data_IF_714714306006
#
_entry.id   IF_714714306006
#
_cell.length_a   1.000
_cell.length_b   1.000
_cell.length_c   1.000
_cell.angle_alpha   90.00
_cell.angle_beta   90.00
_cell.angle_gamma   90.00
#
_symmetry.space_group_name_H-M   'P 1'
#
loop_
_entity.id
_entity.type
_entity.pdbx_description
1 polymer ?
#
# COMPACT_ATOMS: atom_id res chain seq x y z
N UNK A 1 3.62 -16.96 -13.86
CA UNK A 1 3.35 -15.58 -14.29
C UNK A 1 4.22 -14.74 -13.85
N UNK A 2 5.20 -14.60 -13.33
CA UNK A 2 6.33 -13.70 -12.96
C UNK A 2 7.53 -14.96 -13.46
N UNK A 3 7.77 -14.63 -14.84
CA UNK A 3 9.32 -15.08 -14.79
C UNK A 3 10.51 -13.36 -15.28
N UNK A 4 11.37 -13.93 -15.02
CA UNK A 4 12.37 -12.83 -15.39
C UNK A 4 12.59 -11.81 -16.89
N UNK A 5 12.38 -12.80 -17.58
CA UNK A 5 12.15 -12.60 -19.13
C UNK A 5 10.96 -11.34 -19.84
N UNK A 6 10.03 -11.72 -18.54
CA UNK A 6 8.78 -11.10 -18.74
C UNK A 6 8.31 -9.27 -18.02
N UNK A 7 8.29 -9.65 -17.07
CA UNK A 7 9.07 -8.60 -15.91
C UNK A 7 9.05 -7.05 -16.12
N UNK A 8 9.80 -6.52 -17.64
CA UNK A 8 9.39 -5.14 -18.14
C UNK A 8 8.11 -4.99 -18.54
N UNK A 9 7.10 -5.99 -18.96
CA UNK A 9 5.77 -5.49 -19.22
C UNK A 9 4.73 -5.10 -17.53
N UNK A 10 5.95 -5.54 -16.88
CA UNK A 10 4.79 -5.15 -15.54
C UNK A 10 4.68 -3.96 -15.03
N UNK A 11 4.29 -2.70 -14.90
CA UNK A 11 4.10 -1.00 -14.75
C UNK A 11 4.28 -1.16 -13.13
N UNK A 12 3.38 -1.38 -12.78
CA UNK A 12 3.16 -1.47 -11.31
C UNK A 12 3.09 -2.83 -10.60
N UNK A 13 3.81 -3.44 -9.35
CA UNK A 13 3.14 -4.80 -8.70
C UNK A 13 2.98 -4.01 -7.33
N UNK A 14 1.85 -4.52 -6.63
CA UNK A 14 0.73 -4.30 -5.56
C UNK A 14 1.66 -5.68 -4.41
N UNK A 15 2.35 -4.95 -3.53
CA UNK A 15 2.98 -5.90 -2.62
C UNK A 15 2.13 -5.98 -1.85
N UNK A 16 1.49 -7.12 -1.25
CA UNK A 16 0.20 -6.78 -0.17
C UNK A 16 0.91 -7.39 1.28
N UNK A 17 0.97 -6.83 2.26
CA UNK A 17 0.99 -7.75 3.17
C UNK A 17 -0.13 -8.43 3.94
N UNK A 18 -0.42 -9.68 3.78
CA UNK A 18 -1.43 -10.52 4.49
C UNK A 18 -1.28 -11.40 5.78
N UNK A 19 -2.20 -12.20 6.11
CA UNK A 19 -1.63 -13.48 6.90
C UNK A 19 -2.68 -14.80 6.61
N UNK A 20 -2.62 -15.52 6.63
CA UNK A 20 -2.89 -16.86 5.98
C UNK A 20 -4.13 -16.77 6.38
N UNK A 21 -5.33 -16.51 7.49
CA UNK A 21 -6.54 -15.96 7.87
C UNK A 21 -7.70 -15.08 6.84
N UNK A 22 -6.69 -14.29 5.93
CA UNK A 22 -6.89 -12.99 5.77
C UNK A 22 -7.84 -13.61 4.13
N UNK A 23 -8.48 -14.21 4.13
CA UNK A 23 -9.01 -14.57 3.19
C UNK A 23 -9.42 -13.86 1.72
N UNK A 24 -10.81 -13.67 2.96
CA UNK A 24 -11.58 -12.61 2.54
C UNK A 24 -11.21 -11.54 2.01
N UNK A 25 -10.60 -11.09 2.46
CA UNK A 25 -9.34 -9.24 2.39
C UNK A 25 -8.79 -9.91 1.22
N UNK A 26 -8.24 -11.22 0.84
CA UNK A 26 -7.53 -11.11 -0.44
C UNK A 26 -8.20 -11.63 -1.28
N UNK A 27 -9.41 -11.50 -2.01
CA UNK A 27 -10.54 -11.83 -2.52
C UNK A 27 -11.10 -10.36 -2.96
N UNK A 28 -11.37 -9.55 -1.91
CA UNK A 28 -12.07 -8.27 -2.20
C UNK A 28 -10.96 -7.76 -3.39
N UNK A 29 -9.57 -8.18 -2.68
CA UNK A 29 -8.38 -7.17 -3.54
C UNK A 29 -8.16 -7.52 -4.87
N UNK A 30 -8.33 -8.99 -4.91
CA UNK A 30 -8.11 -9.79 -6.15
C UNK A 30 -9.29 -9.13 -7.28
N UNK A 31 -10.39 -8.96 -6.65
CA UNK A 31 -12.07 -8.43 -7.50
C UNK A 31 -11.90 -7.15 -8.03
N UNK A 32 -11.35 -6.53 -7.24
CA UNK A 32 -11.29 -4.98 -7.19
C UNK A 32 -10.01 -3.96 -7.57
N UNK A 33 -8.88 -4.72 -7.20
CA UNK A 33 -7.66 -3.89 -7.69
C UNK A 33 -7.89 -3.64 -9.07
N UNK A 34 -8.61 -4.01 -9.85
CA UNK A 34 -8.32 -3.49 -11.33
C UNK A 34 -7.38 -4.42 -12.33
N UNK A 35 -8.16 -4.90 -13.45
CA UNK A 35 -7.60 -6.12 -14.23
C UNK A 35 -7.72 -5.47 -15.77
N UNK A 36 -6.53 -4.48 -16.01
CA UNK A 36 -7.04 -3.62 -17.34
C UNK A 36 -5.47 -3.77 -17.45
N UNK A 37 -4.08 -4.10 -17.20
CA UNK A 37 -3.37 -3.49 -18.02
C UNK A 37 -2.15 -4.12 -17.11
N UNK A 38 -2.24 -5.23 -16.84
CA UNK A 38 -1.54 -6.41 -15.80
C UNK A 38 -0.54 -6.06 -14.76
N UNK A 39 -1.40 -5.56 -13.80
CA UNK A 39 -0.47 -5.00 -12.30
C UNK A 39 -0.75 -6.23 -11.62
N UNK A 40 -0.64 -7.87 -11.49
CA UNK A 40 -0.95 -8.61 -10.13
C UNK A 40 -0.84 -8.37 -8.98
N UNK A 41 -1.35 -8.18 -8.33
CA UNK A 41 -1.22 -7.92 -6.80
C UNK A 41 -0.45 -9.65 -6.55
N UNK A 42 0.62 -9.36 -5.73
CA UNK A 42 1.46 -10.55 -4.91
C UNK A 42 0.93 -10.26 -3.21
N UNK A 43 0.56 -11.48 -2.73
CA UNK A 43 0.46 -11.56 -1.58
C UNK A 43 1.13 -11.86 -0.97
N UNK A 44 1.84 -11.19 0.43
CA UNK A 44 2.95 -12.24 1.11
C UNK A 44 2.61 -12.66 2.53
N UNK A 45 2.54 -13.26 2.98
CA UNK A 45 2.58 -13.93 4.27
C UNK A 45 3.70 -15.25 4.50
N UNK A 46 3.86 -15.47 6.30
CA UNK A 46 4.65 -16.28 6.97
C UNK A 46 2.79 -17.18 7.12
N UNK A 47 3.62 -18.54 7.86
CA UNK A 47 3.15 -19.35 8.31
C UNK A 47 2.30 -19.85 9.76
N UNK A 48 1.49 -19.93 10.28
CA UNK A 48 0.87 -20.52 10.81
C UNK A 48 1.47 -21.87 11.51
N UNK A 49 1.66 -21.70 13.06
CA UNK A 49 2.54 -22.84 13.38
C UNK A 49 1.81 -23.81 15.15
N UNK A 50 0.36 -23.41 14.82
CA UNK A 50 -0.56 -24.09 15.99
C UNK A 50 -1.92 -24.36 15.73
N UNK A 51 -2.51 -25.47 16.18
CA UNK A 51 -3.71 -25.65 16.52
C UNK A 51 -4.79 -25.31 15.34
N UNK A 52 -5.91 -24.90 15.47
CA UNK A 52 -6.24 -25.24 14.25
C UNK A 52 -6.16 -23.85 13.60
N UNK A 53 -5.36 -23.00 13.67
CA UNK A 53 -4.72 -22.16 12.42
C UNK A 53 -3.45 -23.35 11.85
N UNK A 54 -3.35 -24.28 12.03
CA UNK A 54 -2.45 -24.91 10.99
C UNK A 54 -2.83 -25.54 9.81
N UNK A 55 -3.80 -25.57 10.21
CA UNK A 55 -4.92 -25.59 8.76
C UNK A 55 -5.12 -24.74 7.87
N UNK A 56 -4.69 -23.46 8.02
CA UNK A 56 -4.17 -22.34 7.48
C UNK A 56 -3.23 -22.24 6.13
N UNK A 57 -2.55 -23.25 6.37
CA UNK A 57 -1.45 -23.39 5.59
C UNK A 57 -2.24 -24.20 4.38
N UNK A 58 -2.46 -25.14 4.66
CA UNK A 58 -3.16 -25.96 3.64
C UNK A 58 -4.26 -25.32 2.75
N UNK A 59 -4.89 -24.52 3.38
CA UNK A 59 -5.68 -23.65 2.76
C UNK A 59 -5.64 -22.48 1.62
N UNK A 60 -3.71 -22.38 2.00
CA UNK A 60 -2.97 -21.23 1.41
C UNK A 60 -2.49 -22.03 0.17
N UNK A 61 -2.03 -23.09 0.31
CA UNK A 61 -1.65 -23.85 -0.22
C UNK A 61 -2.41 -24.18 -1.90
N UNK A 62 -3.62 -24.64 -1.20
CA UNK A 62 -4.92 -24.63 -2.36
C UNK A 62 -4.89 -23.12 -2.86
N UNK A 63 -5.31 -22.21 -2.16
CA UNK A 63 -5.39 -20.68 -2.93
C UNK A 63 -4.19 -19.96 -3.99
N UNK A 64 -2.96 -20.61 -3.21
CA UNK A 64 -1.90 -20.65 -4.29
C UNK A 64 -2.20 -21.37 -5.48
N UNK A 65 -2.37 -22.42 -5.55
CA UNK A 65 -2.44 -23.31 -6.90
C UNK A 65 -3.47 -22.72 -7.70
N UNK A 66 -4.61 -22.01 -7.12
CA UNK A 66 -5.81 -21.61 -7.65
C UNK A 66 -5.11 -20.17 -8.56
N UNK A 67 -4.83 -19.26 -8.01
CA UNK A 67 -4.16 -18.29 -7.73
C UNK A 67 -3.21 -17.54 -8.51
N UNK A 68 -2.28 -18.56 -8.12
CA UNK A 68 -1.04 -17.92 -8.21
C UNK A 68 0.10 -16.54 -7.93
N UNK A 69 -0.54 -15.95 -6.89
CA UNK A 69 -0.45 -14.59 -6.19
C UNK A 69 0.54 -14.75 -5.23
N UNK A 70 0.13 -15.56 -4.21
CA UNK A 70 0.60 -16.14 -3.24
C UNK A 70 2.31 -16.32 -2.84
N UNK A 71 2.89 -15.66 -2.11
CA UNK A 71 4.47 -16.28 -1.46
C UNK A 71 4.07 -16.19 -0.02
N UNK A 72 4.52 -17.50 0.33
CA UNK A 72 4.68 -17.89 1.55
C UNK A 72 5.91 -18.68 2.12
N UNK A 73 6.19 -17.75 3.17
CA UNK A 73 7.43 -18.37 3.84
C UNK A 73 7.16 -18.83 5.05
N UNK A 74 8.40 -19.98 5.38
CA UNK A 74 8.15 -20.26 6.70
C UNK A 74 8.83 -20.08 7.78
N UNK A 75 8.11 -18.87 8.00
CA UNK A 75 8.18 -18.00 9.63
C UNK A 75 6.73 -17.91 9.91
N UNK A 76 6.91 -17.72 11.36
CA UNK A 76 5.93 -17.64 12.00
C UNK A 76 5.18 -16.62 11.93
N UNK A 77 3.68 -15.90 11.19
CA UNK A 77 3.18 -15.17 11.02
C UNK A 77 2.60 -14.24 12.67
N UNK A 78 3.10 -12.62 12.33
CA UNK A 78 3.08 -12.07 13.44
C UNK A 78 3.42 -10.71 13.03
N UNK A 79 2.89 -9.59 13.38
CA UNK A 79 3.22 -8.48 13.26
C UNK A 79 4.56 -8.14 13.65
N UNK A 80 5.38 -8.13 14.31
CA UNK A 80 7.11 -8.09 14.42
C UNK A 80 7.45 -8.80 12.90
N UNK A 81 6.97 -9.65 12.65
CA UNK A 81 7.91 -10.24 11.24
C UNK A 81 7.05 -9.41 9.80
N UNK A 82 6.31 -8.18 10.02
CA UNK A 82 6.09 -7.64 8.94
C UNK A 82 7.48 -6.87 7.73
N UNK A 83 8.32 -6.68 8.56
CA UNK A 83 9.73 -6.10 7.85
C UNK A 83 10.71 -7.01 7.46
N UNK A 84 10.20 -8.29 8.05
CA UNK A 84 10.66 -10.10 7.82
C UNK A 84 10.41 -10.21 6.04
N UNK A 85 8.72 -10.36 5.96
CA UNK A 85 8.15 -10.45 4.70
C UNK A 85 8.90 -9.34 4.25
N UNK A 86 9.07 -7.84 3.97
CA UNK A 86 9.48 -6.91 3.06
C UNK A 86 10.68 -7.39 2.58
N UNK A 87 11.52 -7.69 3.04
CA UNK A 87 12.92 -8.06 3.00
C UNK A 87 13.18 -9.61 2.32
N UNK A 88 12.63 -10.22 2.69
CA UNK A 88 12.55 -12.33 1.57
C UNK A 88 11.31 -11.67 0.49
N UNK A 89 10.41 -10.92 0.65
CA UNK A 89 10.17 -10.45 -0.95
C UNK A 89 10.46 -10.04 -1.92
N UNK A 90 11.92 -9.08 -1.17
CA UNK A 90 12.87 -8.07 -2.35
C UNK A 90 13.72 -9.24 -2.76
N UNK A 91 14.04 -9.98 -1.96
CA UNK A 91 14.96 -11.24 -1.84
C UNK A 91 14.43 -11.97 -3.61
N UNK A 92 13.60 -12.20 -3.14
CA UNK A 92 12.61 -13.23 -4.10
C UNK A 92 12.13 -12.14 -5.83
N UNK A 93 11.71 -11.19 -4.92
CA UNK A 93 11.84 -10.08 -6.74
C UNK A 93 12.58 -9.83 -7.50
N UNK A 94 13.91 -9.70 -7.05
CA UNK A 94 15.42 -9.70 -7.55
C UNK A 94 15.55 -10.79 -8.60
N UNK A 95 15.15 -11.84 -8.56
CA UNK A 95 15.12 -13.40 -8.86
C UNK A 95 14.09 -13.00 -10.25
N UNK A 96 13.17 -13.15 -9.84
CA UNK A 96 11.83 -13.28 -10.54
C UNK A 96 11.14 -11.94 -11.45
N UNK A 97 11.03 -11.57 -10.63
CA UNK A 97 10.60 -9.79 -11.08
C UNK A 97 11.76 -8.54 -11.67
N UNK A 98 13.06 -9.34 -12.10
CA UNK A 98 13.73 -7.70 -11.80
C UNK A 98 13.16 -6.59 -12.84
N UNK A 99 12.73 -6.58 -13.64
CA UNK A 99 12.65 -5.15 -14.43
C UNK A 99 11.20 -4.67 -14.10
N UNK A 100 10.57 -4.62 -12.97
CA UNK A 100 9.20 -4.18 -12.78
C UNK A 100 9.44 -2.61 -12.10
N UNK A 101 8.27 -1.56 -12.95
CA UNK A 101 8.87 0.07 -12.79
C UNK A 101 8.44 0.28 -11.58
N UNK A 102 7.33 -0.10 -11.02
CA UNK A 102 7.23 0.10 -9.63
C UNK A 102 6.40 -0.66 -8.78
N UNK A 103 7.06 -1.03 -7.54
CA UNK A 103 6.61 -1.41 -6.29
C UNK A 103 5.86 -0.73 -5.65
N UNK A 104 4.52 -0.87 -5.33
CA UNK A 104 3.72 -0.76 -3.40
C UNK A 104 3.55 -1.31 -3.12
N UNK A 105 3.90 -1.11 -1.62
CA UNK A 105 3.87 -1.91 -0.77
C UNK A 105 2.65 -1.46 -0.09
N UNK A 106 1.61 -2.51 0.48
CA UNK A 106 0.25 -2.03 0.86
C UNK A 106 0.32 -3.44 2.56
N UNK A 107 -1.01 -3.04 2.65
CA UNK A 107 -1.45 -3.62 3.93
C UNK A 107 -3.03 -4.76 3.28
N UNK A 108 -3.17 -5.61 3.82
CA UNK A 108 -4.76 -6.44 3.04
C UNK A 108 -6.05 -5.47 3.63
N UNK A 109 -5.79 -4.22 4.05
CA UNK A 109 -7.37 -3.52 4.77
C UNK A 109 -6.99 -2.67 4.13
N UNK A 110 -6.48 -1.88 2.88
CA UNK A 110 -6.00 -0.85 2.66
C UNK A 110 -7.09 -0.53 1.29
N UNK A 111 -7.67 0.43 0.96
CA UNK A 111 -8.19 1.01 -0.32
C UNK A 111 -7.33 1.73 -1.13
N UNK A 112 -6.93 1.51 -1.90
CA UNK A 112 -6.06 1.66 -3.22
C UNK A 112 -6.87 1.47 -4.60
N UNK A 113 -6.71 2.87 -4.90
CA UNK A 113 -7.27 3.59 -6.33
C UNK A 113 -5.99 3.60 -7.30
N UNK A 114 -6.18 2.08 -8.06
CA UNK A 114 -5.04 1.93 -8.83
C UNK A 114 -5.05 2.54 -10.02
N UNK A 115 -5.94 2.69 -10.65
CA UNK A 115 -6.47 3.46 -11.68
C UNK A 115 -5.44 5.21 -11.27
N UNK A 116 -6.04 5.75 -10.57
CA UNK A 116 -5.50 6.97 -10.00
C UNK A 116 -3.54 7.02 -9.65
N UNK A 117 -3.53 5.43 -8.88
CA UNK A 117 -1.81 5.60 -9.04
C UNK A 117 -1.19 5.27 -10.24
N UNK A 118 -1.55 4.83 -11.27
CA UNK A 118 -0.99 4.51 -12.73
C UNK A 118 -0.88 5.65 -13.65
N UNK A 119 -2.13 6.91 -13.22
CA UNK A 119 -2.42 8.06 -13.44
C UNK A 119 -1.47 8.77 -13.50
N UNK A 120 -1.00 8.38 -11.98
CA UNK A 120 0.02 9.50 -11.17
C UNK A 120 1.12 9.12 -11.59
N UNK A 121 1.70 7.85 -11.65
CA UNK A 121 3.00 7.43 -11.92
C UNK A 121 3.32 7.23 -13.65
N UNK A 122 2.76 7.50 -14.06
CA UNK A 122 2.92 7.99 -15.97
C UNK A 122 2.89 9.65 -15.64
N UNK A 123 2.94 10.00 -15.24
CA UNK A 123 2.62 11.24 -15.29
C UNK A 123 4.38 12.55 -15.34
N UNK A 124 4.56 13.17 -16.50
CA UNK A 124 5.64 13.31 -17.01
C UNK A 124 6.48 13.87 -16.27
N UNK A 125 6.09 14.75 -15.04
CA UNK A 125 7.21 15.39 -13.79
C UNK A 125 7.84 14.33 -13.38
N UNK A 126 7.74 13.20 -13.31
CA UNK A 126 8.18 12.04 -12.49
C UNK A 126 9.58 11.07 -13.25
N UNK A 127 9.34 11.10 -14.64
CA UNK A 127 10.01 10.61 -15.92
C UNK A 127 11.65 11.16 -15.34
N UNK A 128 11.89 11.65 -14.46
CA UNK A 128 13.01 12.56 -14.10
C UNK A 128 13.50 12.46 -12.87
N UNK A 129 12.99 11.74 -12.02
CA UNK A 129 13.53 11.02 -11.00
C UNK A 129 13.76 9.62 -10.99
N UNK A 130 14.36 9.26 -11.69
CA UNK A 130 14.43 7.53 -12.32
C UNK A 130 15.31 6.69 -11.85
N UNK A 131 16.38 7.47 -10.56
CA UNK A 131 17.18 6.44 -10.09
C UNK A 131 17.12 6.11 -9.03
N UNK A 132 16.44 6.34 -7.82
CA UNK A 132 16.86 6.64 -6.30
C UNK A 132 15.78 4.86 -5.93
N UNK A 133 16.63 3.90 -6.89
CA UNK A 133 16.19 2.58 -5.93
C UNK A 133 16.74 2.82 -4.54
N UNK A 134 15.68 2.87 -3.65
CA UNK A 134 16.30 2.13 -2.05
C UNK A 134 17.64 0.61 -2.32
N UNK A 135 18.59 1.20 -2.94
CA UNK A 135 19.66 0.01 -3.09
C UNK A 135 20.60 1.12 -2.09
N UNK A 136 20.75 1.16 -1.24
CA UNK A 136 21.73 1.45 -0.16
C UNK A 136 21.67 2.46 0.76
N UNK A 137 21.15 3.17 1.64
CA UNK A 137 21.32 3.82 2.50
C UNK A 137 21.24 3.39 4.09
N UNK A 138 22.00 3.13 4.81
CA UNK A 138 22.91 2.89 6.37
C UNK A 138 24.43 2.46 6.07
N UNK A 139 24.92 3.57 6.01
CA UNK A 139 26.27 4.25 6.49
C UNK A 139 26.67 5.34 6.89
N UNK A 140 27.09 5.86 7.91
CA UNK A 140 27.85 7.11 8.19
C UNK A 140 27.01 8.44 8.97
N UNK A 141 26.65 8.54 10.09
CA UNK A 141 28.18 8.66 11.28
C UNK A 141 28.04 9.23 12.41
N UNK A 142 28.03 9.42 13.56
CA UNK A 142 28.31 10.25 14.61
C UNK A 142 29.30 11.45 14.49
N UNK A 143 28.41 12.82 14.87
CA UNK A 143 29.80 13.59 15.03
C UNK A 143 28.44 15.26 15.69
N UNK A 144 28.59 15.29 16.75
CA UNK A 144 28.07 15.87 17.21
C UNK A 144 29.00 17.45 17.49
N UNK A 145 28.86 18.16 17.58
CA UNK A 145 29.25 19.62 18.37
C UNK A 145 28.06 20.91 17.19
N UNK A 146 27.84 21.15 18.36
CA UNK A 146 27.27 22.88 18.75
C UNK A 146 28.40 23.04 19.75
N UNK A 147 28.80 24.78 20.19
CA UNK A 147 27.68 26.04 20.42
C UNK A 147 28.20 27.40 19.73
N UNK A 148 26.97 28.41 19.37
CA UNK A 148 26.82 29.51 19.97
C UNK A 148 26.04 30.25 19.86
N UNK A 149 25.26 30.73 20.95
CA UNK A 149 23.82 31.69 20.55
C UNK A 149 24.73 33.00 20.48
N UNK A 150 23.73 33.88 19.76
CA UNK A 150 23.69 35.54 19.79
C UNK A 150 22.49 36.07 19.09
N UNK A 151 21.69 36.27 19.70
CA UNK A 151 20.46 37.84 19.65
C UNK A 151 19.67 37.16 18.25
N UNK A 152 18.45 36.73 18.19
CA UNK A 152 16.90 37.47 17.62
C UNK A 152 16.04 37.51 18.39
N UNK A 153 15.77 37.95 18.19
CA UNK A 153 14.04 38.71 19.10
C UNK A 153 13.00 37.75 19.25
N UNK A 154 12.66 37.65 20.16
CA UNK A 154 11.40 37.32 20.89
C UNK A 154 10.28 37.56 19.38
N UNK A 155 10.12 36.08 19.14
CA UNK A 155 8.96 36.13 17.97
C UNK A 155 7.89 35.93 19.20
N UNK A 156 6.84 36.53 18.62
CA UNK A 156 6.09 36.37 19.83
C UNK A 156 4.96 34.83 19.32
N UNK A 157 4.98 33.77 20.06
CA UNK A 157 4.72 32.53 19.90
C UNK A 157 3.33 32.30 19.69
N UNK A 158 2.97 31.86 17.96
CA UNK A 158 1.92 31.98 17.68
C UNK A 158 0.73 31.16 19.13
N UNK A 159 -0.27 31.95 19.66
CA UNK A 159 -1.18 31.34 20.64
C UNK A 159 -1.79 30.32 19.85
N UNK A 160 -1.56 28.86 20.40
CA UNK A 160 -2.36 27.51 19.96
C UNK A 160 -3.63 27.51 20.20
N UNK A 161 -4.09 28.49 20.37
CA UNK A 161 -5.42 28.14 20.63
C UNK A 161 -6.79 27.98 19.34
N UNK A 162 -6.79 26.77 19.71
CA UNK A 162 -8.45 25.53 19.22
C UNK A 162 -7.43 24.55 18.18
N UNK A 163 -6.71 23.35 18.78
CA UNK A 163 -6.67 21.88 18.32
C UNK A 163 -7.71 21.61 18.49
N UNK A 164 -8.79 21.72 17.63
CA UNK A 164 -9.77 21.17 17.72
C UNK A 164 -10.30 21.39 16.61
N UNK A 165 -9.87 20.80 15.54
CA UNK A 165 -11.03 20.84 14.28
C UNK A 165 -12.32 20.31 14.52
N UNK A 166 -13.88 20.74 13.97
CA UNK A 166 -14.70 19.82 14.95
C UNK A 166 -14.86 19.07 13.38
N UNK A 167 -14.99 17.72 13.91
CA UNK A 167 -14.95 16.65 12.53
C UNK A 167 -16.75 16.58 11.92
N UNK A 168 -17.36 16.89 13.12
CA UNK A 168 -18.91 16.28 13.21
C UNK A 168 -19.93 16.34 12.07
N UNK A 169 -19.30 17.26 10.62
CA UNK A 169 -20.55 17.25 9.45
C UNK A 169 -19.65 15.99 8.36
N UNK A 170 -18.70 15.47 8.85
CA UNK A 170 -18.48 14.81 7.49
C UNK A 170 -18.85 13.29 7.77
N UNK A 171 -19.37 12.73 7.03
CA UNK A 171 -19.55 11.36 6.45
C UNK A 171 -17.80 10.87 6.07
N UNK A 172 -17.39 10.39 7.14
CA UNK A 172 -16.46 9.54 6.68
C UNK A 172 -16.26 8.02 5.69
N UNK A 173 -17.22 8.21 5.40
CA UNK A 173 -17.78 6.86 4.23
C UNK A 173 -18.80 7.56 3.14
N UNK A 174 -18.26 8.80 2.62
CA UNK A 174 -19.14 8.97 1.62
C UNK A 174 -17.51 9.16 0.43
N UNK A 175 -18.01 8.37 -0.36
CA UNK A 175 -17.23 7.94 -1.78
C UNK A 175 -16.79 9.14 -2.49
N UNK A 176 -17.18 10.35 -2.63
CA UNK A 176 -16.43 11.50 -2.72
C UNK A 176 -14.82 11.89 -2.28
N UNK A 177 -15.00 11.51 -1.08
CA UNK A 177 -13.39 12.07 -0.39
C UNK A 177 -13.00 11.07 -1.31
N UNK A 178 -13.11 9.69 -1.53
CA UNK A 178 -12.28 8.79 -2.01
C UNK A 178 -11.96 8.77 -3.75
N UNK A 179 -12.58 9.40 -4.26
CA UNK A 179 -12.49 9.69 -5.63
C UNK A 179 -10.94 9.77 -5.74
N UNK A 180 -10.57 10.76 -5.60
CA UNK A 180 -9.34 11.45 -6.38
C UNK A 180 -8.02 10.86 -4.97
N UNK A 181 -8.07 10.48 -4.23
CA UNK A 181 -7.12 9.63 -3.33
C UNK A 181 -6.69 8.42 -3.78
N UNK A 182 -4.78 8.46 -3.66
CA UNK A 182 -4.66 7.51 -4.10
C UNK A 182 -4.78 5.74 -3.24
N UNK A 183 -4.29 6.15 -1.74
CA UNK A 183 -4.55 5.23 -0.53
C UNK A 183 -4.88 5.71 0.22
N UNK A 184 -5.98 4.66 1.14
CA UNK A 184 -6.59 4.90 2.41
C UNK A 184 -6.49 3.21 3.31
N UNK A 185 -5.80 4.00 4.47
CA UNK A 185 -5.83 2.41 5.50
C UNK A 185 -6.58 3.41 6.84
N UNK A 186 -7.30 2.43 6.87
CA UNK A 186 -8.25 0.74 7.43
C UNK A 186 -8.96 0.46 7.32
N UNK A 187 -9.51 -0.33 6.55
CA UNK A 187 -11.01 -0.73 6.36
C UNK A 187 -11.29 -2.04 6.82
N UNK A 188 -12.39 -2.16 7.27
CA UNK A 188 -13.09 -4.20 7.29
C UNK A 188 -13.30 -4.53 5.79
N UNK A 189 -13.47 -5.50 5.85
CA UNK A 189 -13.77 -6.36 4.47
C UNK A 189 -14.77 -5.80 3.63
N UNK A 190 -16.22 -5.58 4.23
CA UNK A 190 -16.95 -5.38 3.89
C UNK A 190 -17.21 -3.61 3.49
N UNK A 191 -16.54 -2.51 4.28
CA UNK A 191 -16.52 -1.13 3.87
C UNK A 191 -15.44 -1.24 2.62
N UNK A 192 -14.16 -2.04 2.26
CA UNK A 192 -13.26 -1.55 1.62
C UNK A 192 -14.38 -1.95 0.39
N UNK A 193 -15.28 -2.98 0.28
CA UNK A 193 -15.61 -3.56 -0.79
C UNK A 193 -16.83 -2.49 -1.22
N UNK A 194 -17.95 -2.19 0.01
CA UNK A 194 -18.44 -1.18 -0.52
C UNK A 194 -18.19 0.45 -0.88
N UNK A 195 -16.94 0.99 -0.31
CA UNK A 195 -16.51 2.27 -1.04
C UNK A 195 -16.16 2.04 -2.21
N UNK A 196 -15.42 0.63 -2.86
CA UNK A 196 -14.80 0.30 -3.74
C UNK A 196 -16.23 0.20 -4.90
N UNK A 197 -17.05 -0.16 -4.78
CA UNK A 197 -18.35 0.03 -5.53
C UNK A 197 -18.45 1.36 -6.05
N UNK A 198 -18.83 2.18 -4.58
CA UNK A 198 -18.91 3.29 -4.66
C UNK A 198 -18.76 4.47 -5.42
N UNK A 199 -16.99 4.05 -5.41
CA UNK A 199 -16.26 5.17 -5.94
C UNK A 199 -15.71 5.07 -7.21
N UNK A 200 -16.18 3.96 -7.81
CA UNK A 200 -16.12 3.27 -9.25
C UNK A 200 -17.37 3.70 -9.96
N UNK A 201 -18.46 4.08 -9.06
CA UNK A 201 -19.79 4.31 -10.19
C UNK A 201 -19.93 5.29 -10.71
N UNK A 202 -19.96 5.34 -12.07
CA UNK A 202 -19.96 6.04 -13.07
C UNK A 202 -21.16 7.20 -13.16
N UNK A 203 -22.01 6.70 -12.26
CA UNK A 203 -23.15 7.90 -11.98
C UNK A 203 -22.72 9.02 -10.46
N UNK A 204 -21.78 8.46 -10.27
CA UNK A 204 -21.44 9.09 -8.87
C UNK A 204 -21.37 10.72 -9.36
N UNK A 205 -21.65 11.76 -8.73
CA UNK A 205 -21.25 12.63 -8.85
C UNK A 205 -21.13 13.67 -7.73
N UNK A 206 -19.75 13.70 -7.55
CA UNK A 206 -18.90 14.57 -6.39
C UNK A 206 -19.20 16.20 -7.29
N UNK A 207 -20.27 17.08 -6.16
CA UNK A 207 -19.90 18.39 -6.89
C UNK A 207 -18.72 19.00 -6.26
N UNK A 208 -17.82 20.16 -7.31
CA UNK A 208 -16.98 21.16 -6.50
C UNK A 208 -17.48 21.04 -5.61
N UNK A 209 -15.97 21.16 -5.02
CA UNK A 209 -15.68 21.87 -3.51
C UNK A 209 -15.68 23.54 -3.90
N UNK A 210 -16.96 24.46 -4.20
CA UNK A 210 -16.98 25.02 -4.34
C UNK A 210 -16.23 25.92 -3.42
N UNK A 211 -14.95 26.93 -4.02
CA UNK A 211 -14.15 27.70 -3.46
C UNK A 211 -15.04 28.84 -3.62
N UNK A 212 -15.69 29.08 -2.38
CA UNK A 212 -16.52 30.42 -1.91
C UNK A 212 -15.99 31.61 -2.63
N UNK A 213 -16.68 32.35 -3.10
CA UNK A 213 -17.10 33.31 -3.30
C UNK A 213 -16.56 34.23 -2.25
#
# INVERSE_FOLDING_TARGET
MWRADRSWKVFLLLVIKSSPGNYERRQILRERSGCTWAPGSVFICGTTCAGLEERMNHLMEVAHRKHRDILQWDFQESFINLTLKQVLFLEWQEGRCPHVRFLLNGDDDVFAHTDNMVHYLQSPWKARRRQASLRGLLHGGNGAHSPTEQGRTQTQQPHWREIRIPSLKLDPYDPCYYKDILMVHCFLPHQLYLLWDQVHDPRLRCWPISTGS
#
